data_IF_682443345898
#
_entry.id   IF_682443345898
#
_cell.length_a   1.000
_cell.length_b   1.000
_cell.length_c   1.000
_cell.angle_alpha   90.00
_cell.angle_beta   90.00
_cell.angle_gamma   90.00
#
_symmetry.space_group_name_H-M   'P 1'
#
loop_
_entity.id
_entity.type
_entity.pdbx_description
1 polymer ?
#
# COMPACT_ATOMS: atom_id res chain seq x y z
N UNK A 1 20.45 -16.91 -43.09
CA UNK A 1 20.75 -15.55 -43.03
C UNK A 1 20.19 -15.24 -41.31
N UNK A 2 21.05 -15.12 -40.48
CA UNK A 2 21.21 -15.09 -39.07
C UNK A 2 20.65 -13.52 -38.75
N UNK A 3 19.41 -13.26 -39.08
CA UNK A 3 18.81 -12.25 -38.43
C UNK A 3 19.06 -11.04 -37.83
N UNK A 4 19.72 -9.85 -38.06
CA UNK A 4 20.03 -8.89 -37.13
C UNK A 4 21.10 -9.35 -35.73
N UNK A 5 22.50 -9.33 -35.93
CA UNK A 5 22.97 -9.99 -34.82
C UNK A 5 22.80 -9.15 -33.42
N UNK A 6 22.63 -9.96 -32.57
CA UNK A 6 22.72 -8.88 -30.98
C UNK A 6 23.26 -7.93 -30.98
N UNK A 7 24.48 -7.84 -31.59
CA UNK A 7 25.15 -6.78 -31.46
C UNK A 7 24.38 -5.91 -32.52
N UNK A 8 23.92 -5.55 -32.94
CA UNK A 8 23.38 -4.24 -33.70
C UNK A 8 22.10 -3.96 -32.56
N UNK A 9 21.05 -4.50 -32.10
CA UNK A 9 20.69 -4.31 -30.83
C UNK A 9 21.11 -3.72 -29.91
N UNK A 10 22.18 -4.17 -29.38
CA UNK A 10 22.98 -3.02 -28.41
C UNK A 10 23.55 -1.54 -28.79
N UNK A 11 23.90 -1.58 -29.82
CA UNK A 11 24.20 -0.41 -30.85
C UNK A 11 22.60 0.02 -30.88
N UNK A 12 21.62 -0.25 -31.62
CA UNK A 12 20.52 0.59 -31.07
C UNK A 12 19.96 1.19 -30.22
N UNK A 13 20.14 0.64 -29.40
CA UNK A 13 19.41 0.68 -27.98
C UNK A 13 20.45 1.95 -27.33
N UNK A 14 21.73 2.14 -27.32
CA UNK A 14 23.11 3.08 -27.69
C UNK A 14 22.28 4.29 -27.80
N UNK A 15 22.41 4.30 -29.15
CA UNK A 15 21.42 5.22 -29.76
C UNK A 15 20.13 6.04 -29.32
N UNK A 16 19.32 5.30 -29.04
CA UNK A 16 18.45 5.86 -28.77
C UNK A 16 18.55 6.23 -27.76
N UNK A 17 19.07 6.00 -26.83
CA UNK A 17 19.13 6.51 -25.07
C UNK A 17 20.27 7.45 -25.18
N UNK A 18 21.04 7.80 -26.53
CA UNK A 18 22.06 9.24 -26.38
C UNK A 18 20.83 10.30 -26.92
N UNK A 19 19.96 9.97 -28.12
CA UNK A 19 19.14 11.04 -28.75
C UNK A 19 18.04 10.94 -28.31
N UNK A 20 17.51 10.25 -27.61
CA UNK A 20 16.05 10.62 -26.81
C UNK A 20 16.92 10.82 -25.00
N UNK A 21 17.72 10.60 -24.80
CA UNK A 21 18.64 11.04 -23.55
C UNK A 21 18.00 9.79 -22.09
N UNK A 22 18.35 9.71 -20.90
CA UNK A 22 18.57 9.15 -20.04
C UNK A 22 16.58 9.59 -19.35
N UNK A 23 16.30 10.70 -19.25
CA UNK A 23 14.99 11.73 -18.81
C UNK A 23 13.75 10.85 -19.45
N UNK A 24 13.59 10.83 -20.95
CA UNK A 24 12.83 10.96 -21.85
C UNK A 24 11.88 9.28 -21.34
N UNK A 25 13.07 8.16 -21.86
CA UNK A 25 13.16 7.29 -21.84
C UNK A 25 12.42 6.90 -20.25
N UNK A 26 13.03 7.10 -19.46
CA UNK A 26 12.59 7.14 -17.29
C UNK A 26 11.43 7.38 -17.54
N UNK A 27 10.46 8.41 -18.08
CA UNK A 27 9.20 9.27 -17.87
C UNK A 27 8.23 8.18 -18.62
N UNK A 28 8.80 7.80 -19.88
CA UNK A 28 7.81 7.60 -20.58
C UNK A 28 7.71 5.99 -20.33
N UNK A 29 9.09 5.15 -20.20
CA UNK A 29 8.73 3.92 -19.57
C UNK A 29 8.28 4.11 -17.74
N UNK A 30 7.70 4.85 -17.42
CA UNK A 30 7.76 4.95 -15.97
C UNK A 30 5.79 4.75 -16.38
N UNK A 31 5.35 5.53 -16.96
CA UNK A 31 4.05 5.71 -17.42
C UNK A 31 3.13 4.35 -17.85
N UNK A 32 3.87 4.11 -19.11
CA UNK A 32 4.00 2.37 -19.57
C UNK A 32 4.18 1.40 -18.34
N UNK A 33 4.97 1.71 -17.59
CA UNK A 33 5.28 0.50 -16.42
C UNK A 33 3.96 0.20 -15.48
N UNK A 34 3.17 1.47 -15.60
CA UNK A 34 2.20 1.48 -14.25
C UNK A 34 0.91 0.97 -15.06
N UNK A 35 0.62 1.31 -16.59
CA UNK A 35 -0.28 0.44 -16.81
C UNK A 35 -0.18 -0.78 -17.70
N UNK A 36 0.72 -1.13 -17.54
CA UNK A 36 1.06 -2.78 -17.69
C UNK A 36 1.19 -3.60 -16.44
N UNK A 37 1.53 -2.73 -15.20
CA UNK A 37 1.24 -3.23 -13.86
C UNK A 37 -0.33 -3.57 -13.74
N UNK A 38 -0.82 -2.67 -14.01
CA UNK A 38 -2.57 -2.48 -13.62
C UNK A 38 -2.83 -3.68 -14.58
N UNK A 39 -2.68 -3.74 -15.60
CA UNK A 39 -3.15 -4.59 -16.49
C UNK A 39 -3.02 -6.48 -15.97
N UNK A 40 -1.50 -6.26 -15.34
CA UNK A 40 -0.97 -7.57 -15.51
C UNK A 40 -1.77 -7.92 -13.71
N UNK A 41 -1.95 -7.18 -12.67
CA UNK A 41 -2.27 -7.53 -11.86
C UNK A 41 -4.80 -7.92 -12.28
N UNK A 42 -5.12 -6.92 -12.64
CA UNK A 42 -6.24 -7.35 -13.50
C UNK A 42 -6.42 -8.84 -13.75
N UNK A 43 -5.20 -8.93 -14.26
CA UNK A 43 -5.37 -10.69 -14.93
C UNK A 43 -5.57 -11.61 -13.75
N UNK A 44 -4.10 -11.23 -12.96
CA UNK A 44 -3.79 -12.45 -11.71
C UNK A 44 -5.30 -12.16 -10.66
N UNK A 45 -6.10 -11.16 -10.47
CA UNK A 45 -6.89 -11.21 -9.76
C UNK A 45 -8.06 -11.97 -10.56
N UNK A 46 -8.34 -11.47 -11.35
CA UNK A 46 -9.16 -13.01 -12.66
C UNK A 46 -9.11 -14.10 -12.14
N UNK A 47 -7.66 -15.04 -11.82
CA UNK A 47 -7.12 -16.10 -11.87
C UNK A 47 -7.17 -16.05 -10.31
N UNK A 48 -8.03 -15.60 -9.38
CA UNK A 48 -7.90 -15.54 -8.10
C UNK A 48 -6.21 -15.59 -6.98
N UNK A 49 -5.04 -15.98 -7.99
CA UNK A 49 -4.34 -15.05 -6.69
C UNK A 49 -3.65 -13.89 -6.46
N UNK A 50 -4.34 -13.55 -5.68
CA UNK A 50 -4.01 -11.76 -4.58
C UNK A 50 -2.58 -11.41 -4.89
N UNK A 51 -1.61 -10.89 -5.92
CA UNK A 51 -0.66 -10.60 -5.61
C UNK A 51 -0.94 -9.51 -4.26
N UNK A 52 0.25 -10.03 -3.33
CA UNK A 52 0.54 -9.28 -1.77
C UNK A 52 1.00 -8.08 -2.32
N UNK A 53 0.14 -7.18 -1.11
CA UNK A 53 0.67 -5.68 -1.50
C UNK A 53 2.31 -5.43 -1.47
N UNK A 54 2.91 -4.41 -2.24
CA UNK A 54 4.61 -4.22 -2.32
C UNK A 54 4.56 -4.21 -0.89
N UNK A 55 5.69 -4.48 0.22
CA UNK A 55 6.39 -4.22 1.02
C UNK A 55 6.25 -2.61 1.13
N UNK A 56 5.41 -2.44 1.93
CA UNK A 56 5.63 -0.46 2.12
C UNK A 56 6.66 -0.32 2.19
N UNK A 57 7.48 0.76 1.22
CA UNK A 57 9.01 1.11 1.26
C UNK A 57 8.60 1.50 3.27
N UNK A 58 9.16 1.80 3.67
CA UNK A 58 9.48 1.51 5.05
C UNK A 58 9.23 3.12 5.12
N UNK A 59 7.83 3.09 5.75
CA UNK A 59 7.61 4.47 6.73
C UNK A 59 8.80 4.47 7.03
N UNK A 60 9.19 6.22 7.10
CA UNK A 60 10.44 7.06 7.93
C UNK A 60 9.32 7.03 9.23
N UNK A 61 9.76 6.39 9.99
CA UNK A 61 8.65 6.57 11.39
C UNK A 61 8.00 7.89 11.67
N UNK A 62 6.77 7.92 11.97
CA UNK A 62 6.50 9.59 11.81
C UNK A 62 6.95 10.16 13.31
N UNK A 63 7.65 11.34 13.21
CA UNK A 63 8.25 12.14 13.66
C UNK A 63 6.39 12.68 14.75
N UNK A 64 6.28 11.84 15.89
CA UNK A 64 5.22 12.63 16.32
C UNK A 64 5.26 13.58 17.21
N UNK A 65 5.23 14.81 17.20
CA UNK A 65 5.87 15.90 18.01
C UNK A 65 5.01 15.43 19.48
N UNK A 66 5.86 15.79 20.53
CA UNK A 66 5.59 15.32 22.02
C UNK A 66 4.87 16.17 22.30
N UNK A 67 3.43 15.57 22.84
CA UNK A 67 2.50 16.38 23.52
C UNK A 67 2.70 15.28 24.93
N UNK A 68 2.71 16.06 26.15
CA UNK A 68 2.91 15.93 27.07
C UNK A 68 1.59 15.21 27.70
N UNK A 69 1.52 13.97 28.02
CA UNK A 69 0.74 12.39 28.57
C UNK A 69 0.80 13.07 29.92
N UNK A 70 -0.31 14.66 30.71
CA UNK A 70 -0.80 14.89 31.65
C UNK A 70 -1.69 13.62 32.30
N UNK A 71 -1.27 12.75 33.01
CA UNK A 71 -2.15 12.43 34.33
C UNK A 71 -3.72 12.49 34.22
N UNK A 72 -3.76 10.95 34.18
CA UNK A 72 -4.75 10.11 35.30
C UNK A 72 -5.12 9.14 35.25
N UNK A 73 -5.09 7.88 35.63
CA UNK A 73 -5.34 6.26 35.29
C UNK A 73 -7.08 6.04 35.88
N UNK A 74 -8.11 5.81 35.44
CA UNK A 74 -9.60 5.11 36.53
C UNK A 74 -8.88 3.48 37.07
N UNK A 75 -9.60 3.66 38.27
CA UNK A 75 -9.14 2.13 38.75
C UNK A 75 -10.17 1.43 38.71
N UNK A 76 -9.25 0.40 38.71
CA UNK A 76 -10.41 -1.05 39.00
C UNK A 76 -10.82 -1.72 39.81
N UNK A 77 -11.93 -1.78 39.78
CA UNK A 77 -12.77 -3.06 41.06
C UNK A 77 -14.08 -3.67 40.34
N UNK A 78 -13.49 -4.62 39.69
CA UNK A 78 -14.23 -6.36 40.22
C UNK A 78 -16.28 -5.95 40.26
N UNK A 79 -17.03 -7.66 40.35
CA UNK A 79 -18.26 -7.87 39.79
C UNK A 79 -18.88 -8.18 40.87
N UNK A 80 -20.33 -8.15 39.86
CA UNK A 80 -21.46 -8.80 40.60
C UNK A 80 -22.07 -9.05 42.06
N UNK A 81 -22.86 -8.65 42.82
CA UNK A 81 -24.11 -9.40 42.40
C UNK A 81 -25.84 -8.79 42.48
N UNK A 82 -26.84 -9.11 41.51
CA UNK A 82 -28.20 -8.89 41.94
C UNK A 82 -28.89 -9.77 42.92
N UNK A 83 -29.84 -9.39 43.92
CA UNK A 83 -31.00 -8.98 43.45
C UNK A 83 -31.39 -7.82 44.17
N UNK A 84 -33.05 -7.45 44.22
CA UNK A 84 -34.28 -7.76 44.27
C UNK A 84 -35.55 -6.92 43.95
N UNK A 85 -36.21 -7.62 43.48
CA UNK A 85 -38.03 -7.43 43.24
C UNK A 85 -38.70 -6.62 43.86
N UNK A 86 -39.54 -5.12 42.73
CA UNK A 86 -40.40 -4.35 43.88
C UNK A 86 -40.10 -3.15 43.18
N UNK A 87 -40.72 -2.75 42.34
CA UNK A 87 -41.97 -2.12 42.64
C UNK A 87 -43.41 -1.72 41.71
N UNK A 88 -44.55 -2.37 41.90
CA UNK A 88 -46.42 -2.22 41.66
C UNK A 88 -46.55 -0.79 42.04
N UNK A 89 -46.93 0.09 40.91
CA UNK A 89 -48.13 1.25 41.06
C UNK A 89 -48.28 1.61 39.59
N UNK A 90 -49.20 1.87 39.04
CA UNK A 90 -50.45 2.07 39.57
C UNK A 90 -50.29 3.78 39.32
N UNK A 91 -51.35 4.29 38.56
CA UNK A 91 -51.66 5.90 38.23
C UNK A 91 -50.70 6.17 37.10
N UNK A 92 -51.36 7.24 36.08
CA UNK A 92 -52.49 7.76 36.21
C UNK A 92 -52.85 7.63 34.30
#
# INVERSE_FOLDING_TARGET
MGGLSLWHWIIVLLVVLILFGRGRISDIMGDFGKGIKSFKEGINEESGTRPAPPPAAPVPPAQIPPYPTAVEPPPAVTPTPAPVPGETKTGV
#
